data_IF_202489350150
#
_entry.id   IF_202489350150
#
_cell.length_a   1.000
_cell.length_b   1.000
_cell.length_c   1.000
_cell.angle_alpha   90.00
_cell.angle_beta   90.00
_cell.angle_gamma   90.00
#
_symmetry.space_group_name_H-M   'P 1'
#
loop_
_entity.id
_entity.type
_entity.pdbx_description
1 polymer ?
#
# COMPACT_ATOMS: atom_id res chain seq x y z
N UNK A 1 -8.84 -15.53 -11.79
CA UNK A 1 -8.38 -17.05 -11.32
C UNK A 1 -6.50 -17.51 -12.46
N UNK A 2 -5.57 -17.50 -11.30
CA UNK A 2 -4.08 -17.99 -12.20
C UNK A 2 -4.86 -19.06 -12.75
N UNK A 3 -4.37 -19.21 -13.71
CA UNK A 3 -4.29 -20.59 -14.72
C UNK A 3 -2.86 -20.64 -14.54
N UNK A 4 -2.17 -20.71 -12.96
CA UNK A 4 -1.13 -21.64 -13.23
C UNK A 4 -1.16 -22.70 -13.60
N UNK A 5 -0.08 -23.72 -14.74
CA UNK A 5 -0.19 -25.18 -14.67
C UNK A 5 0.08 -25.52 -13.28
N UNK A 6 -0.86 -26.30 -12.69
CA UNK A 6 -0.68 -26.99 -10.94
C UNK A 6 -0.03 -27.94 -11.20
N UNK A 7 1.44 -27.84 -11.26
CA UNK A 7 1.91 -29.69 -10.33
C UNK A 7 1.89 -29.98 -9.51
N UNK A 8 1.76 -31.79 -8.98
CA UNK A 8 1.24 -32.25 -7.78
C UNK A 8 1.89 -31.62 -6.66
N UNK A 9 2.94 -30.85 -6.14
CA UNK A 9 3.39 -30.16 -5.36
C UNK A 9 3.18 -28.83 -5.13
N UNK A 10 2.42 -27.93 -6.30
CA UNK A 10 2.31 -26.78 -6.13
C UNK A 10 1.05 -26.99 -4.74
N UNK A 11 1.44 -26.63 -3.88
CA UNK A 11 0.04 -26.61 -2.62
C UNK A 11 -0.32 -25.10 -2.75
N UNK A 12 -2.03 -25.44 -2.65
CA UNK A 12 -3.29 -24.43 -2.91
C UNK A 12 -2.85 -23.48 -1.12
N UNK A 13 -2.56 -22.34 -1.21
CA UNK A 13 -2.51 -21.67 0.25
C UNK A 13 -3.69 -21.21 0.29
N UNK A 14 -4.91 -21.19 1.19
CA UNK A 14 -5.69 -20.29 1.42
C UNK A 14 -5.77 -19.25 2.14
N UNK A 15 -6.46 -17.88 1.93
CA UNK A 15 -6.32 -16.69 2.49
C UNK A 15 -7.21 -17.34 3.73
N UNK A 16 -7.19 -17.05 5.18
CA UNK A 16 -7.50 -17.33 6.18
C UNK A 16 -9.04 -16.57 6.64
N UNK A 17 -9.74 -15.49 6.22
CA UNK A 17 -10.73 -14.89 5.83
C UNK A 17 -10.93 -14.46 4.64
N UNK A 18 -11.97 -15.35 3.68
CA UNK A 18 -11.93 -15.05 2.08
C UNK A 18 -13.65 -14.41 2.03
N UNK A 19 -13.87 -12.81 2.19
CA UNK A 19 -15.24 -12.94 1.78
C UNK A 19 -15.50 -12.50 0.48
N UNK A 20 -16.87 -12.76 -0.19
CA UNK A 20 -16.82 -12.34 -1.58
C UNK A 20 -18.26 -12.07 -1.68
N UNK A 21 -18.21 -10.75 -2.57
CA UNK A 21 -19.50 -9.90 -2.61
C UNK A 21 -20.27 -9.67 -1.19
N UNK A 22 -19.64 -9.61 -0.19
CA UNK A 22 -20.40 -9.65 1.12
C UNK A 22 -20.66 -7.50 1.13
N UNK A 23 -21.96 -7.64 1.97
CA UNK A 23 -22.23 -6.02 2.30
C UNK A 23 -22.25 -5.89 3.52
N UNK A 24 -22.03 -5.02 4.54
CA UNK A 24 -22.39 -4.58 5.93
C UNK A 24 -21.43 -5.69 7.05
N UNK A 25 -20.05 -5.62 6.72
CA UNK A 25 -19.25 -6.61 7.21
C UNK A 25 -18.41 -5.71 8.51
N UNK A 26 -18.52 -6.58 9.58
CA UNK A 26 -17.61 -6.69 11.11
C UNK A 26 -16.72 -7.98 11.21
N UNK A 27 -15.72 -6.91 11.08
CA UNK A 27 -14.68 -8.29 11.53
C UNK A 27 -14.12 -7.32 13.18
N UNK A 28 -14.15 -7.87 14.04
CA UNK A 28 -13.73 -6.57 15.55
C UNK A 28 -13.22 -7.41 16.68
N UNK A 29 -12.41 -7.06 17.09
CA UNK A 29 -11.54 -7.74 18.77
C UNK A 29 -10.98 -8.92 18.68
N UNK A 30 -10.81 -9.61 17.08
CA UNK A 30 -10.07 -11.11 17.30
C UNK A 30 -8.68 -10.80 16.91
N UNK A 31 -7.80 -12.18 17.34
CA UNK A 31 -6.66 -12.71 17.25
C UNK A 31 -6.50 -13.18 15.56
N UNK A 32 -5.75 -12.89 15.05
CA UNK A 32 -5.65 -13.78 13.66
C UNK A 32 -4.30 -14.09 13.70
N UNK A 33 -3.73 -15.53 13.44
CA UNK A 33 -2.29 -15.79 13.75
C UNK A 33 -2.61 -16.72 12.21
N UNK A 34 -1.10 -17.24 11.75
CA UNK A 34 -0.03 -18.18 11.21
C UNK A 34 -1.19 -18.84 10.17
N UNK A 35 -1.68 -17.53 9.37
CA UNK A 35 -2.16 -17.95 7.65
C UNK A 35 -1.46 -18.45 6.46
N UNK A 36 -1.60 -19.42 6.19
CA UNK A 36 -0.75 -19.91 4.92
C UNK A 36 -0.45 -18.96 3.83
N UNK A 37 -1.19 -17.80 3.81
CA UNK A 37 -1.31 -16.69 2.70
C UNK A 37 -1.95 -15.67 3.36
N UNK A 38 -2.47 -14.64 2.47
CA UNK A 38 -3.20 -13.60 2.84
C UNK A 38 -4.12 -13.86 4.37
N UNK A 39 -4.38 -13.05 5.30
CA UNK A 39 -5.23 -13.21 6.20
C UNK A 39 -6.74 -12.68 6.12
N UNK A 40 -6.76 -11.48 5.90
CA UNK A 40 -8.08 -10.87 5.46
C UNK A 40 -8.28 -10.79 4.01
N UNK A 41 -9.03 -11.31 3.66
CA UNK A 41 -8.88 -10.54 1.88
C UNK A 41 -10.40 -10.93 1.13
N UNK A 42 -11.07 -9.32 1.22
CA UNK A 42 -12.49 -9.17 1.17
C UNK A 42 -12.46 -8.76 0.07
N UNK A 43 -13.36 -9.34 -1.10
CA UNK A 43 -13.27 -9.28 -2.18
C UNK A 43 -14.84 -8.72 -3.13
N UNK A 44 -14.50 -7.67 -3.55
CA UNK A 44 -16.12 -6.98 -4.03
C UNK A 44 -17.00 -6.70 -3.06
N UNK A 45 -16.49 -6.36 -1.97
CA UNK A 45 -17.13 -6.04 -0.62
C UNK A 45 -17.65 -4.76 -0.53
N UNK A 46 -19.01 -4.22 0.20
CA UNK A 46 -18.94 -2.85 0.26
C UNK A 46 -19.44 -2.59 2.28
N UNK A 47 -18.84 -1.83 2.51
CA UNK A 47 -19.38 -1.27 3.68
C UNK A 47 -18.49 -1.91 5.14
N UNK A 48 -17.21 -2.84 4.72
CA UNK A 48 -16.68 -3.12 5.43
C UNK A 48 -15.85 -2.29 6.52
N UNK A 49 -16.13 -2.93 7.97
CA UNK A 49 -15.77 -2.58 9.05
C UNK A 49 -14.65 -3.76 9.39
N UNK A 50 -13.47 -3.38 10.08
CA UNK A 50 -12.00 -4.33 10.61
C UNK A 50 -11.65 -3.35 11.41
N UNK A 51 -11.95 -3.51 12.64
CA UNK A 51 -11.56 -2.59 14.19
C UNK A 51 -11.05 -3.96 15.48
N UNK A 52 -10.00 -3.25 15.88
CA UNK A 52 -9.41 -4.19 17.10
C UNK A 52 -8.96 -5.53 16.90
N UNK A 53 -8.57 -5.18 15.60
CA UNK A 53 -7.77 -7.00 15.32
C UNK A 53 -6.59 -6.44 15.01
N UNK A 54 -6.09 -8.08 15.78
CA UNK A 54 -4.89 -8.55 16.15
C UNK A 54 -4.41 -9.43 14.95
N UNK A 55 -3.10 -9.12 14.02
CA UNK A 55 -2.41 -9.95 12.92
C UNK A 55 -1.51 -10.05 13.36
N UNK A 56 -1.09 -11.51 13.79
CA UNK A 56 0.34 -11.67 13.24
C UNK A 56 0.30 -12.98 12.28
N UNK A 57 1.27 -12.75 11.38
CA UNK A 57 1.92 -13.54 10.25
C UNK A 57 2.90 -13.42 9.17
N UNK A 58 4.00 -13.61 10.04
CA UNK A 58 5.12 -13.67 9.45
C UNK A 58 5.52 -14.68 8.28
N UNK A 59 4.81 -15.11 7.77
CA UNK A 59 5.11 -16.19 6.83
C UNK A 59 5.13 -15.36 5.19
N UNK A 60 5.47 -16.09 4.00
CA UNK A 60 5.63 -15.02 2.46
C UNK A 60 4.36 -15.20 2.62
N UNK A 61 4.17 -13.90 1.48
CA UNK A 61 2.70 -13.67 1.20
C UNK A 61 1.57 -13.55 2.70
N UNK A 62 1.93 -13.25 3.77
CA UNK A 62 1.64 -13.14 5.27
C UNK A 62 0.72 -11.60 5.28
N UNK A 63 0.23 -10.97 4.04
CA UNK A 63 -0.37 -9.67 4.30
C UNK A 63 -1.53 -9.64 4.98
N UNK A 64 -1.46 -8.39 5.68
CA UNK A 64 -2.71 -8.53 6.79
C UNK A 64 -3.85 -8.20 6.54
N UNK A 65 -4.44 -7.39 5.88
CA UNK A 65 -5.51 -7.16 4.89
C UNK A 65 -5.67 -6.53 4.04
N UNK A 66 -6.87 -7.36 2.95
CA UNK A 66 -6.36 -7.14 1.08
C UNK A 66 -7.27 -6.77 0.61
N UNK A 67 -7.85 -5.42 1.12
CA UNK A 67 -9.29 -5.23 0.47
C UNK A 67 -8.97 -5.08 -1.00
N UNK A 68 -9.90 -5.97 -2.14
CA UNK A 68 -9.78 -6.10 -3.55
C UNK A 68 -11.23 -5.45 -4.09
N UNK A 69 -11.09 -4.36 -5.10
CA UNK A 69 -12.27 -4.35 -5.73
C UNK A 69 -13.45 -3.66 -4.51
N UNK A 70 -13.13 -3.34 -3.38
CA UNK A 70 -13.91 -3.16 -1.67
C UNK A 70 -14.21 -1.89 -2.09
N UNK A 71 -15.31 -1.08 -1.61
CA UNK A 71 -16.08 0.30 -1.45
C UNK A 71 -16.53 0.65 -0.18
N UNK A 72 -16.49 1.96 0.33
CA UNK A 72 -16.75 1.84 1.80
C UNK A 72 -15.88 0.93 2.69
N UNK A 73 -14.19 0.99 2.91
CA UNK A 73 -13.70 -0.14 3.91
C UNK A 73 -12.94 0.99 5.24
N UNK A 74 -13.55 0.56 6.08
CA UNK A 74 -12.96 1.18 7.65
C UNK A 74 -12.03 0.38 8.01
N UNK A 75 -10.59 0.29 8.56
CA UNK A 75 -9.71 -0.39 8.96
C UNK A 75 -9.02 0.65 10.39
N UNK A 76 -9.72 -0.07 11.94
CA UNK A 76 -9.12 1.12 12.67
C UNK A 76 -9.04 0.81 13.95
N UNK A 77 -7.78 1.22 15.15
CA UNK A 77 -7.30 0.54 15.86
C UNK A 77 -7.30 -0.81 16.04
N UNK A 78 -6.15 -1.06 14.33
CA UNK A 78 -5.45 -2.49 14.29
C UNK A 78 -3.95 -2.54 14.99
N UNK A 79 -3.78 -4.02 14.81
CA UNK A 79 -2.04 -4.12 14.83
C UNK A 79 -1.94 -4.97 14.15
N UNK A 80 -0.55 -5.00 12.66
CA UNK A 80 -0.33 -5.70 11.88
C UNK A 80 1.47 -6.02 12.45
N UNK A 81 1.36 -7.20 12.37
CA UNK A 81 3.00 -7.50 12.48
C UNK A 81 3.16 -8.70 11.51
N UNK A 82 3.09 -8.38 9.83
CA UNK A 82 3.40 -9.31 8.76
C UNK A 82 4.94 -9.65 8.25
N UNK A 83 5.03 -10.84 7.92
CA UNK A 83 6.05 -11.16 6.65
C UNK A 83 5.55 -10.55 5.24
N UNK A 84 5.02 -10.05 5.20
CA UNK A 84 4.30 -9.54 3.60
C UNK A 84 4.13 -7.72 4.15
N UNK A 85 2.85 -7.11 3.33
CA UNK A 85 2.39 -5.99 3.64
C UNK A 85 1.05 -5.63 4.59
N UNK A 86 1.25 -5.18 5.18
CA UNK A 86 0.36 -4.95 6.66
C UNK A 86 -0.90 -4.77 6.05
N UNK A 87 -1.45 -3.55 5.26
CA UNK A 87 -2.69 -3.66 4.48
C UNK A 87 -1.92 -3.38 3.08
N UNK A 88 -2.58 -4.24 2.25
CA UNK A 88 -2.62 -4.16 0.57
C UNK A 88 -3.47 -4.54 0.30
N UNK A 89 -4.00 -2.68 -0.78
CA UNK A 89 -5.49 -2.52 -1.56
C UNK A 89 -5.26 -2.86 -2.79
N UNK A 90 -6.30 -3.68 -3.07
CA UNK A 90 -6.09 -4.52 -4.48
C UNK A 90 -7.70 -4.21 -5.42
N UNK A 91 -7.58 -4.46 -6.50
CA UNK A 91 -8.79 -4.40 -8.01
C UNK A 91 -8.19 -5.14 -8.74
N UNK A 92 -7.85 -6.44 -8.70
CA UNK A 92 -7.72 -7.31 -9.95
C UNK A 92 -6.62 -7.13 -10.45
N UNK A 93 -5.91 -8.43 -10.71
CA UNK A 93 -4.93 -8.31 -11.47
C UNK A 93 -5.49 -8.32 -13.26
N UNK A 94 -3.99 -7.46 -13.93
CA UNK A 94 -3.78 -7.92 -15.79
C UNK A 94 -5.34 -7.61 -16.32
N UNK A 95 -5.40 -8.36 -17.18
CA UNK A 95 -6.42 -8.89 -18.22
C UNK A 95 -7.81 -9.31 -17.33
N UNK A 96 -7.93 -9.80 -16.22
CA UNK A 96 -8.51 -9.90 -15.30
C UNK A 96 -9.63 -8.95 -14.69
N UNK A 97 -8.60 -7.95 -14.21
CA UNK A 97 -8.86 -6.60 -13.15
C UNK A 97 -9.37 -5.94 -14.08
N UNK A 98 -8.83 -5.47 -15.43
CA UNK A 98 -9.50 -5.18 -16.52
C UNK A 98 -10.41 -4.78 -16.61
N UNK A 99 -11.11 -6.46 -17.27
CA UNK A 99 -12.14 -6.67 -17.34
C UNK A 99 -13.21 -6.51 -17.03
N UNK A 100 -13.22 -7.12 -15.16
CA UNK A 100 -14.24 -6.17 -14.38
C UNK A 100 -14.20 -4.73 -14.13
N UNK A 101 -13.02 -4.20 -14.25
CA UNK A 101 -12.99 -2.42 -13.93
C UNK A 101 -13.60 -2.02 -12.50
N UNK A 102 -13.43 -2.75 -11.83
CA UNK A 102 -14.43 -2.33 -10.33
C UNK A 102 -13.10 -1.78 -9.49
N UNK A 103 -12.77 -0.76 -9.28
CA UNK A 103 -11.58 0.00 -8.46
C UNK A 103 -12.01 -0.83 -6.78
N UNK A 104 -11.06 -0.19 -5.93
CA UNK A 104 -10.80 -0.33 -4.76
C UNK A 104 -11.43 1.50 -4.35
N UNK A 105 -12.55 1.67 -3.15
CA UNK A 105 -12.75 3.31 -3.17
C UNK A 105 -13.24 3.44 -2.06
N UNK A 106 -12.86 4.94 -1.21
CA UNK A 106 -13.49 5.18 0.09
C UNK A 106 -12.87 4.14 1.06
N UNK A 107 -11.58 4.40 1.20
CA UNK A 107 -10.99 3.76 2.69
C UNK A 107 -10.34 4.63 3.17
N UNK A 108 -10.52 4.38 4.39
CA UNK A 108 -9.62 4.87 5.75
C UNK A 108 -9.24 3.69 6.63
N UNK A 109 -8.06 4.13 7.17
CA UNK A 109 -6.85 3.51 8.01
C UNK A 109 -6.57 4.38 8.67
N UNK A 110 -7.34 4.29 10.55
CA UNK A 110 -6.83 4.97 11.18
C UNK A 110 -6.47 4.70 12.21
N UNK A 111 -5.92 4.71 13.47
CA UNK A 111 -4.97 4.58 14.54
C UNK A 111 -4.62 3.25 14.91
N UNK A 112 -4.18 2.87 13.38
CA UNK A 112 -3.27 1.90 13.34
C UNK A 112 -1.93 1.30 14.35
N UNK A 113 -1.31 0.36 14.50
CA UNK A 113 0.33 0.42 14.45
C UNK A 113 0.07 -1.21 13.41
N UNK A 114 1.33 -0.78 12.62
CA UNK A 114 2.14 -1.56 11.60
C UNK A 114 3.50 -1.73 12.61
N UNK A 115 4.01 -2.81 12.67
CA UNK A 115 5.35 -3.50 13.07
C UNK A 115 6.31 -3.91 11.92
N UNK A 116 5.98 -5.22 11.45
CA UNK A 116 6.89 -5.50 10.32
C UNK A 116 6.23 -5.53 8.98
N UNK A 117 6.77 -5.69 8.14
CA UNK A 117 6.17 -5.88 6.63
C UNK A 117 6.83 -5.36 5.41
N UNK A 118 6.33 -5.39 4.35
CA UNK A 118 7.04 -4.52 2.66
C UNK A 118 6.12 -3.43 2.89
N UNK A 119 5.59 -3.10 3.76
CA UNK A 119 4.92 -2.00 3.47
C UNK A 119 3.67 -1.71 4.69
N UNK A 120 3.63 -0.77 4.98
CA UNK A 120 2.53 -0.40 6.14
C UNK A 120 0.90 0.08 5.70
N UNK A 121 0.90 0.60 4.68
CA UNK A 121 -0.40 0.82 3.42
C UNK A 121 0.12 0.75 2.47
N UNK A 122 -0.30 0.13 1.50
CA UNK A 122 0.17 -0.32 0.20
C UNK A 122 -0.81 -0.29 -0.75
N UNK A 123 -0.91 -0.16 -2.09
CA UNK A 123 -1.68 0.24 -2.99
C UNK A 123 -1.23 -0.35 -4.02
N UNK A 124 -1.81 -1.76 -4.70
CA UNK A 124 -1.09 -2.78 -5.69
C UNK A 124 -0.32 -4.20 -4.96
N UNK A 125 0.18 -5.12 -5.77
CA UNK A 125 0.46 -4.49 -7.22
C UNK A 125 -0.95 -5.04 -8.18
N UNK A 126 -1.40 -5.78 -7.86
CA UNK A 126 -2.81 -5.68 -8.30
C UNK A 126 -3.89 -4.97 -8.33
N UNK A 127 -3.59 -3.75 -9.13
CA UNK A 127 -4.64 -2.43 -9.45
C UNK A 127 -5.15 -2.35 -10.36
N UNK A 128 -5.55 -3.34 -11.32
CA UNK A 128 -5.67 -2.99 -12.58
C UNK A 128 -7.42 -2.47 -12.71
N UNK A 129 -7.95 -2.62 -11.85
CA UNK A 129 -9.42 -1.95 -11.82
C UNK A 129 -9.50 -0.47 -11.06
N UNK A 130 -7.82 0.17 -10.93
CA UNK A 130 -8.03 1.32 -10.10
C UNK A 130 -8.27 1.58 -8.96
N UNK A 131 -7.77 3.00 -8.08
CA UNK A 131 -8.13 2.82 -6.72
C UNK A 131 -8.65 4.40 -6.70
N UNK A 132 -9.30 4.88 -6.12
CA UNK A 132 -9.62 6.35 -5.11
C UNK A 132 -9.80 6.60 -3.91
N UNK A 133 -9.34 7.67 -3.72
CA UNK A 133 -10.25 8.08 -1.88
C UNK A 133 -9.26 7.30 -0.82
N UNK A 134 -8.11 7.32 -0.26
CA UNK A 134 -7.61 6.58 0.56
C UNK A 134 -7.26 8.19 2.01
N UNK A 135 -7.33 7.23 2.70
CA UNK A 135 -7.74 8.21 4.10
C UNK A 135 -6.51 7.53 5.01
N UNK A 136 -5.75 7.84 5.06
CA UNK A 136 -4.49 7.10 6.73
C UNK A 136 -4.41 8.19 7.38
N UNK A 137 -4.44 7.70 8.84
CA UNK A 137 -4.68 8.92 9.74
C UNK A 137 -4.11 8.28 11.00
N UNK A 138 -3.28 8.69 11.95
CA UNK A 138 -3.23 8.47 12.95
C UNK A 138 -2.71 7.08 13.60
N UNK A 139 -1.78 7.10 12.73
CA UNK A 139 -1.34 5.73 12.51
C UNK A 139 0.36 5.63 13.41
N UNK A 140 0.74 4.98 13.79
CA UNK A 140 2.21 4.40 14.07
C UNK A 140 2.75 3.43 13.38
N UNK A 141 3.95 3.47 12.71
CA UNK A 141 4.86 2.47 12.71
C UNK A 141 6.11 2.36 12.87
N UNK A 142 6.81 1.47 13.10
CA UNK A 142 7.84 1.29 13.48
C UNK A 142 8.80 -0.41 13.50
N UNK A 143 9.26 -0.44 12.75
CA UNK A 143 10.32 -1.48 12.97
C UNK A 143 11.31 -1.37 11.63
N UNK A 144 12.36 -1.96 12.00
CA UNK A 144 13.65 -2.01 11.05
C UNK A 144 13.12 -3.00 9.93
N UNK A 145 11.99 -3.72 10.03
CA UNK A 145 11.77 -4.78 8.98
C UNK A 145 10.30 -3.94 8.63
N UNK A 146 10.10 -3.57 8.82
CA UNK A 146 9.50 -2.77 7.94
C UNK A 146 9.66 -2.10 6.77
N UNK A 147 9.23 -2.02 5.29
CA UNK A 147 10.60 -1.63 4.66
C UNK A 147 9.86 -0.30 4.26
N UNK A 148 8.81 -0.15 4.25
CA UNK A 148 8.08 1.22 3.63
C UNK A 148 6.82 1.46 3.94
N UNK A 149 6.50 2.71 4.75
CA UNK A 149 5.66 3.16 5.37
C UNK A 149 4.38 3.52 4.65
N UNK A 150 4.13 4.27 3.42
CA UNK A 150 3.42 4.59 2.69
C UNK A 150 3.86 3.74 0.83
N UNK A 151 3.22 2.68 0.04
CA UNK A 151 3.99 2.19 -0.68
C UNK A 151 3.04 1.81 -1.86
N UNK A 152 2.76 2.55 -3.40
CA UNK A 152 2.44 2.57 -4.43
C UNK A 152 2.89 1.48 -5.41
N UNK A 153 2.74 0.13 -5.47
CA UNK A 153 3.62 -0.44 -6.87
C UNK A 153 2.55 -1.06 -7.35
N UNK A 154 2.57 -0.32 -8.90
CA UNK A 154 1.66 -1.15 -10.44
C UNK A 154 3.49 -1.08 -11.24
N UNK A 155 2.79 -1.79 -12.63
CA UNK A 155 3.80 -1.77 -13.61
C UNK A 155 2.51 -1.46 -15.32
N UNK A 156 3.26 -1.22 -16.12
CA UNK A 156 2.49 -1.41 -17.25
C UNK A 156 1.81 -2.58 -17.97
N UNK A 157 1.86 -3.73 -17.29
CA UNK A 157 1.41 -4.94 -17.60
C UNK A 157 -0.23 -4.93 -16.65
N UNK A 158 -0.11 -4.06 -15.36
CA UNK A 158 -1.27 -3.72 -14.07
C UNK A 158 -2.21 -2.19 -15.31
N UNK A 159 -1.78 -1.65 -15.25
CA UNK A 159 -2.52 0.05 -15.86
C UNK A 159 -3.08 0.14 -14.10
N UNK A 160 -4.01 1.37 -14.40
CA UNK A 160 -5.00 1.61 -13.83
C UNK A 160 -4.89 3.20 -13.05
N UNK A 161 -5.88 3.97 -13.26
CA UNK A 161 -5.79 4.82 -12.18
C UNK A 161 -5.83 4.89 -10.99
N UNK A 162 -4.77 5.52 -9.70
CA UNK A 162 -4.84 5.78 -8.45
C UNK A 162 -4.57 7.08 -8.14
N UNK A 163 -5.91 7.49 -7.30
CA UNK A 163 -5.84 9.30 -7.44
C UNK A 163 -6.59 9.35 -6.24
N UNK A 164 -6.17 10.75 -5.32
CA UNK A 164 -6.77 11.00 -3.84
C UNK A 164 -6.20 9.96 -2.66
N UNK A 165 -5.23 10.39 -2.55
CA UNK A 165 -4.31 9.38 -1.61
C UNK A 165 -3.81 10.39 -0.61
N UNK A 166 -4.51 10.65 0.90
CA UNK A 166 -4.29 11.83 2.25
C UNK A 166 -3.60 10.79 2.97
N UNK A 167 -2.43 11.18 3.11
CA UNK A 167 -1.88 10.85 4.47
C UNK A 167 -1.18 11.65 5.58
N UNK A 168 -2.29 11.54 6.63
CA UNK A 168 -1.74 12.51 7.91
C UNK A 168 -1.15 11.83 9.05
N UNK A 169 -0.61 12.78 9.97
CA UNK A 169 -0.25 12.78 11.55
C UNK A 169 0.16 11.40 11.55
N UNK A 170 0.82 10.41 10.84
CA UNK A 170 1.72 9.61 10.90
C UNK A 170 3.36 10.07 11.35
N UNK A 171 3.46 8.90 12.44
CA UNK A 171 4.74 8.73 13.56
C UNK A 171 5.32 7.15 13.29
N UNK A 172 6.44 7.37 12.54
CA UNK A 172 7.33 6.61 12.56
C UNK A 172 8.65 6.73 13.34
N UNK A 173 8.97 5.61 13.60
CA UNK A 173 10.14 5.58 14.46
C UNK A 173 11.28 4.80 13.69
N UNK A 174 11.22 3.58 12.66
CA UNK A 174 11.97 3.32 11.60
C UNK A 174 11.43 2.61 10.62
N UNK A 175 11.95 2.34 9.24
CA UNK A 175 11.65 1.53 8.61
C UNK A 175 12.91 1.92 7.68
N UNK A 176 12.99 0.34 6.92
CA UNK A 176 14.45 0.54 5.95
C UNK A 176 14.41 0.80 4.89
N UNK A 177 13.55 1.24 3.95
CA UNK A 177 14.05 2.26 3.07
C UNK A 177 13.23 3.14 2.51
N UNK A 178 11.93 3.24 2.64
CA UNK A 178 10.90 5.01 2.41
C UNK A 178 10.30 4.99 3.28
N UNK A 179 9.51 6.48 3.26
CA UNK A 179 8.72 6.67 4.25
C UNK A 179 7.17 6.79 3.01
N UNK A 180 8.02 7.01 1.57
CA UNK A 180 6.75 7.36 0.99
C UNK A 180 7.68 6.56 -0.50
N UNK A 181 7.03 5.24 -0.96
CA UNK A 181 7.48 5.09 -2.28
C UNK A 181 6.50 4.46 -3.27
N UNK A 182 6.40 5.64 -4.42
CA UNK A 182 5.59 5.03 -6.12
C UNK A 182 6.72 4.80 -6.85
N UNK A 183 5.96 3.37 -7.17
CA UNK A 183 7.28 2.56 -8.31
C UNK A 183 6.01 2.01 -9.32
N UNK A 184 6.15 2.77 -10.64
CA UNK A 184 5.52 1.65 -11.82
C UNK A 184 6.11 1.38 -12.44
N UNK A 185 7.97 0.72 -12.08
CA UNK A 185 8.13 -0.17 -12.85
C UNK A 185 8.14 -1.30 -11.74
N UNK A 186 7.48 -1.47 -11.29
CA UNK A 186 7.03 -2.73 -10.47
C UNK A 186 7.37 -4.01 -11.32
N UNK A 187 8.21 -4.93 -11.08
CA UNK A 187 8.46 -5.82 -12.07
C UNK A 187 8.64 -7.02 -10.99
N UNK A 188 7.14 -7.76 -11.55
CA UNK A 188 6.80 -9.35 -10.84
C UNK A 188 7.61 -10.29 -11.96
N UNK A 189 8.14 -11.41 -12.07
CA UNK A 189 8.43 -12.36 -12.81
C UNK A 189 7.52 -12.82 -13.83
N UNK A 190 6.08 -12.48 -13.95
CA UNK A 190 5.22 -12.59 -14.32
C UNK A 190 5.66 -12.18 -15.74
N UNK A 191 5.40 -13.20 -16.81
CA UNK A 191 4.70 -13.07 -18.61
C UNK A 191 3.53 -12.38 -18.21
N UNK A 192 3.28 -11.23 -19.15
CA UNK A 192 2.14 -10.43 -18.91
C UNK A 192 2.19 -9.71 -20.49
N UNK A 193 0.95 -9.39 -20.86
CA UNK A 193 0.91 -8.28 -22.03
C UNK A 193 1.14 -6.55 -21.29
N UNK A 194 2.25 -5.84 -21.72
CA UNK A 194 2.52 -4.54 -21.31
C UNK A 194 1.83 -3.83 -22.32
N UNK A 195 1.64 -2.59 -21.76
CA UNK A 195 1.44 -1.22 -22.85
C UNK A 195 0.04 -0.71 -22.26
N UNK A 196 -0.26 -0.81 -20.90
CA UNK A 196 -1.30 -0.31 -19.94
C UNK A 196 -0.97 0.75 -18.73
N UNK A 197 -0.51 1.52 -19.39
CA UNK A 197 0.02 2.82 -18.41
C UNK A 197 -0.83 3.14 -17.61
N UNK A 198 -0.42 2.85 -15.85
CA UNK A 198 -0.57 3.22 -14.91
C UNK A 198 -0.44 4.98 -14.34
N UNK A 199 -1.46 5.27 -13.73
CA UNK A 199 -1.10 6.76 -13.82
C UNK A 199 -1.74 6.73 -12.03
N UNK A 200 -0.86 7.98 -11.56
CA UNK A 200 -1.10 7.86 -10.15
C UNK A 200 -0.87 9.58 -10.12
N UNK A 201 -1.98 10.29 -9.10
CA UNK A 201 -1.81 11.52 -9.09
C UNK A 201 -2.51 11.61 -7.28
N UNK A 202 -2.77 13.31 -7.07
CA UNK A 202 -3.35 13.34 -6.02
C UNK A 202 -2.54 13.02 -4.54
N UNK A 203 -1.32 12.70 -4.42
CA UNK A 203 -0.55 11.97 -3.40
C UNK A 203 -0.39 13.56 -2.15
N UNK A 204 -0.89 13.01 -1.15
CA UNK A 204 -0.79 14.19 -0.04
C UNK A 204 -0.33 13.57 1.16
N UNK A 205 1.57 13.68 1.60
CA UNK A 205 1.59 13.84 2.99
C UNK A 205 1.38 15.03 3.84
N UNK A 206 1.48 14.90 5.10
CA UNK A 206 1.01 16.25 5.82
C UNK A 206 1.22 15.73 7.23
N UNK A 207 2.03 16.21 8.20
CA UNK A 207 2.19 16.37 9.26
C UNK A 207 2.89 14.72 9.75
N UNK A 208 3.74 13.96 8.98
CA UNK A 208 4.39 13.05 9.29
C UNK A 208 5.93 13.13 9.69
N UNK A 209 5.86 12.55 10.62
CA UNK A 209 7.43 12.11 11.60
C UNK A 209 8.15 10.89 11.46
N UNK A 210 9.58 10.41 10.64
CA UNK A 210 10.07 9.56 10.75
C UNK A 210 11.71 9.63 11.47
N UNK A 211 12.06 8.98 12.09
CA UNK A 211 13.29 8.61 13.00
C UNK A 211 14.44 8.14 12.00
N UNK A 212 14.27 7.46 11.63
CA UNK A 212 15.28 6.73 10.56
C UNK A 212 14.44 5.81 9.60
N UNK A 213 15.14 5.97 8.15
CA UNK A 213 15.14 5.53 7.07
C UNK A 213 16.18 5.16 5.92
N UNK A 214 16.14 4.96 4.83
CA UNK A 214 17.12 5.31 4.06
C UNK A 214 16.34 6.31 3.03
N UNK A 215 15.73 6.38 2.66
CA UNK A 215 15.44 7.49 1.85
C UNK A 215 13.73 8.47 2.57
N UNK A 216 13.66 9.42 2.29
CA UNK A 216 12.15 10.28 2.63
C UNK A 216 11.23 9.73 1.47
N UNK A 217 11.44 10.01 0.33
CA UNK A 217 10.12 10.34 -1.02
C UNK A 217 11.17 9.40 -2.06
N UNK A 218 10.76 8.22 -2.54
CA UNK A 218 11.86 7.69 -3.44
C UNK A 218 10.01 7.29 -4.64
N UNK A 219 10.07 8.01 -5.82
CA UNK A 219 9.36 7.71 -6.97
C UNK A 219 10.16 7.46 -7.99
N UNK A 220 9.62 6.06 -8.57
CA UNK A 220 10.05 5.66 -10.00
C UNK A 220 8.89 5.74 -10.77
N UNK A 221 8.74 6.45 -11.55
CA UNK A 221 7.55 6.77 -12.80
C UNK A 221 7.78 5.81 -14.06
N UNK A 222 7.14 5.99 -15.05
CA UNK A 222 7.59 5.93 -16.19
C UNK A 222 8.86 6.57 -17.27
N UNK A 223 9.12 6.42 -18.42
CA UNK A 223 10.01 7.39 -18.96
C UNK A 223 9.85 8.60 -19.26
N UNK A 224 8.68 8.77 -19.63
CA UNK A 224 7.97 9.92 -19.05
C UNK A 224 7.76 10.53 -17.98
N UNK A 225 7.08 11.69 -17.40
CA UNK A 225 7.00 12.52 -16.21
C UNK A 225 5.57 12.11 -16.25
N UNK A 226 4.48 12.25 -17.54
CA UNK A 226 2.99 12.41 -16.97
C UNK A 226 2.27 11.71 -16.49
N UNK A 227 2.71 10.42 -15.76
CA UNK A 227 2.27 8.99 -14.99
C UNK A 227 2.37 9.37 -13.52
N UNK A 228 3.07 9.91 -12.85
CA UNK A 228 2.79 10.62 -11.47
C UNK A 228 3.15 11.83 -11.43
N UNK A 229 2.11 12.48 -10.84
CA UNK A 229 1.68 14.10 -10.65
C UNK A 229 1.23 14.45 -9.39
N UNK A 230 1.30 15.60 -9.24
CA UNK A 230 0.85 16.04 -7.90
C UNK A 230 0.68 15.38 -6.59
N UNK A 231 1.88 15.58 -6.38
CA UNK A 231 2.01 15.14 -4.85
C UNK A 231 3.28 15.93 -4.20
N UNK A 232 2.52 15.78 -2.84
CA UNK A 232 2.65 17.26 -1.80
C UNK A 232 3.03 16.75 -0.63
N UNK A 233 4.46 16.66 0.33
CA UNK A 233 4.69 16.63 1.20
C UNK A 233 4.75 17.87 2.09
N UNK A 234 3.80 17.57 3.11
CA UNK A 234 3.93 19.23 3.74
C UNK A 234 4.01 18.93 5.88
N UNK A 235 4.39 19.78 6.13
CA UNK A 235 4.46 19.98 7.73
C UNK A 235 5.68 18.38 7.86
N UNK A 236 7.03 17.97 7.32
CA UNK A 236 7.05 16.66 7.63
C UNK A 236 8.38 16.62 7.94
N UNK A 237 9.54 15.85 8.71
CA UNK A 237 10.30 15.73 9.27
C UNK A 237 10.44 14.06 9.55
N UNK A 238 11.50 14.19 8.84
CA UNK A 238 13.01 12.72 8.61
C UNK A 238 14.24 13.29 9.10
N UNK A 239 14.68 12.24 10.31
CA UNK A 239 15.64 11.91 10.75
C UNK A 239 16.32 10.87 10.10
N UNK A 240 17.66 11.10 10.41
CA UNK A 240 18.49 10.07 9.95
C UNK A 240 18.05 9.14 8.85
N UNK A 241 18.20 9.79 7.32
CA UNK A 241 17.89 9.18 6.42
C UNK A 241 19.26 8.90 5.85
N UNK A 242 19.21 8.16 5.54
CA UNK A 242 20.87 7.68 5.17
C UNK A 242 21.32 7.54 4.08
N UNK A 243 20.71 7.84 3.11
CA UNK A 243 20.77 7.94 1.51
C UNK A 243 20.60 9.27 0.51
N UNK A 244 21.11 10.24 1.19
CA UNK A 244 20.92 11.64 0.43
C UNK A 244 19.73 11.80 0.83
N UNK A 245 18.36 11.65 1.11
CA UNK A 245 17.30 12.85 0.95
C UNK A 245 15.86 11.76 0.06
N UNK A 246 15.60 12.28 -1.06
CA UNK A 246 14.74 12.33 -1.97
C UNK A 246 15.41 11.73 -3.06
N UNK A 247 14.35 10.72 -3.79
CA UNK A 247 14.85 9.78 -5.26
C UNK A 247 13.65 9.66 -5.61
N UNK A 248 13.56 11.10 -7.11
CA UNK A 248 12.42 10.89 -7.94
C UNK A 248 12.67 11.45 -9.24
N UNK A 249 12.06 10.33 -10.39
CA UNK A 249 12.25 10.00 -11.42
C UNK A 249 10.74 10.20 -12.34
N UNK A 250 10.40 10.24 -12.91
CA UNK A 250 9.48 10.03 -13.90
C UNK A 250 7.80 10.54 -13.11
N UNK A 251 8.21 12.08 -12.72
CA UNK A 251 7.04 12.18 -12.29
C UNK A 251 7.04 14.12 -11.95
N UNK A 252 6.19 14.67 -12.17
CA UNK A 252 5.76 16.12 -11.81
C UNK A 252 5.18 16.74 -11.22
N UNK A 253 5.03 18.40 -11.17
CA UNK A 253 4.33 18.62 -10.29
C UNK A 253 4.36 17.97 -8.41
N UNK A 254 5.67 17.63 -7.84
CA UNK A 254 5.99 17.41 -6.90
C UNK A 254 6.65 18.45 -6.03
N UNK A 255 5.80 18.77 -4.75
CA UNK A 255 5.88 19.91 -4.36
C UNK A 255 6.58 19.64 -2.19
N UNK A 256 7.51 20.15 -1.93
CA UNK A 256 7.54 20.15 -0.92
C UNK A 256 7.27 21.90 0.23
N UNK A 257 6.55 21.75 1.12
CA UNK A 257 6.25 22.76 2.26
C UNK A 257 6.66 22.14 3.57
N UNK A 258 7.74 23.04 4.06
CA UNK A 258 8.13 22.55 6.06
C UNK A 258 8.60 21.93 5.94
N UNK A 259 9.27 21.24 5.15
CA UNK A 259 9.57 19.49 4.72
C UNK A 259 11.22 19.27 5.28
N UNK A 260 11.71 19.14 6.63
CA UNK A 260 12.77 18.80 6.65
C UNK A 260 13.74 17.31 6.84
N UNK A 261 14.79 17.24 5.82
CA UNK A 261 15.48 15.67 5.80
C UNK A 261 16.53 16.28 7.07
N UNK A 262 17.20 15.23 8.14
CA UNK A 262 18.34 15.08 8.34
C UNK A 262 18.92 16.88 9.38
N UNK A 263 17.22 17.55 9.59
CA UNK A 263 17.51 19.71 10.27
C UNK A 263 17.02 19.78 8.59
N UNK A 264 17.95 19.82 7.20
CA UNK A 264 17.89 20.62 6.70
C UNK A 264 16.25 20.91 5.52
N UNK A 265 15.95 22.12 5.69
CA UNK A 265 15.03 22.34 4.55
C UNK A 265 14.78 21.56 3.33
N UNK A 266 13.85 20.57 2.94
CA UNK A 266 14.01 20.67 1.71
C UNK A 266 13.46 21.61 0.61
N UNK A 267 13.89 21.88 -0.41
CA UNK A 267 13.46 23.02 -1.42
C UNK A 267 12.64 22.59 -2.51
#
# INVERSE_FOLDING_TARGET
>A
VYRRVMTPDDGLRPQLINLYACRRVLIEDVTLLNSPFWVIHPLFCESLTVKGVHVYNRGPNGDGCDPESCKNVLIEDCTFDTGDDCIAIKSGRNQDGRRWNIPSENIIVRNCLMKNGHGGVVIGSEISGGYRNLYVENCRMDSPDLDRVIRIKTSTCRGGLIENIFVRNITVGQCREAVLRINLQYENRERCQRGYDPVVRNVHLKNVTCQKSELGVLIIGLDDDSHVSNVSVENCRFDNVSRGGNDIRGAHDVTFRNFYINGQLVK
#
